data_IF_229701373113
#
_entry.id   IF_229701373113
#
_cell.length_a   1.000
_cell.length_b   1.000
_cell.length_c   1.000
_cell.angle_alpha   90.00
_cell.angle_beta   90.00
_cell.angle_gamma   90.00
#
_symmetry.space_group_name_H-M   'P 1'
#
loop_
_entity.id
_entity.type
_entity.pdbx_description
1 polymer ?
#
# COMPACT_ATOMS: atom_id res chain seq x y z
N UNK A 1 -5.93 10.09 5.42
CA UNK A 1 -4.77 9.95 4.49
C UNK A 1 -3.61 10.36 4.83
N UNK A 2 -1.88 10.57 4.84
CA UNK A 2 -0.57 10.50 5.32
C UNK A 2 -0.67 11.66 4.16
N UNK A 3 0.65 12.62 4.44
CA UNK A 3 0.90 13.88 3.61
C UNK A 3 1.75 13.57 2.14
N UNK A 4 2.75 12.38 2.32
CA UNK A 4 3.63 12.10 1.69
C UNK A 4 2.51 10.95 0.84
N UNK A 5 1.76 10.23 0.98
CA UNK A 5 0.99 9.60 0.12
C UNK A 5 -0.02 10.17 -0.85
N UNK A 6 -0.18 11.95 -0.53
CA UNK A 6 -1.05 12.85 -1.92
C UNK A 6 0.16 13.40 -2.24
N UNK A 7 1.55 13.96 -1.77
CA UNK A 7 2.62 13.89 -2.86
C UNK A 7 3.26 13.07 -3.56
N UNK A 8 3.22 11.59 -3.07
CA UNK A 8 3.41 10.98 -3.91
C UNK A 8 2.44 10.76 -5.00
N UNK A 9 0.91 11.08 -4.57
CA UNK A 9 0.02 10.54 -5.59
C UNK A 9 -0.14 11.48 -6.88
N UNK A 10 0.18 12.21 -6.76
CA UNK A 10 0.25 13.87 -7.56
C UNK A 10 1.49 12.89 -8.17
N UNK A 11 2.55 13.01 -7.86
CA UNK A 11 3.84 12.33 -9.13
C UNK A 11 3.29 11.59 -9.93
N UNK A 12 3.15 10.12 -9.09
CA UNK A 12 2.37 8.97 -9.67
C UNK A 12 1.77 9.09 -10.98
N UNK A 13 0.68 9.73 -10.81
CA UNK A 13 -0.17 10.21 -11.44
C UNK A 13 -0.35 10.97 -12.98
N UNK A 14 0.93 11.13 -12.87
CA UNK A 14 1.48 11.59 -14.54
C UNK A 14 1.76 10.78 -15.36
N UNK A 15 2.02 9.34 -15.01
CA UNK A 15 2.35 8.24 -15.28
C UNK A 15 0.80 7.14 -15.45
N UNK A 16 0.47 7.29 -14.20
CA UNK A 16 -1.07 6.85 -14.49
C UNK A 16 -1.78 7.90 -14.28
N UNK A 17 -2.23 7.90 -14.64
CA UNK A 17 -3.74 9.43 -14.66
C UNK A 17 -4.83 8.62 -14.04
N UNK A 18 -5.61 9.01 -13.46
CA UNK A 18 -6.74 8.79 -12.63
C UNK A 18 -7.98 10.12 -12.71
N UNK A 19 -8.82 9.85 -12.01
CA UNK A 19 -9.87 11.06 -11.93
C UNK A 19 -10.12 11.20 -10.70
N UNK A 20 -10.49 12.62 -10.50
CA UNK A 20 -10.78 13.02 -9.15
C UNK A 20 -11.43 11.94 -8.18
N UNK A 21 -13.10 11.28 -8.85
CA UNK A 21 -13.54 10.29 -8.18
C UNK A 21 -12.69 8.78 -7.65
N UNK A 22 -11.65 9.27 -8.46
CA UNK A 22 -11.03 7.48 -8.26
C UNK A 22 -10.13 7.51 -6.78
N UNK A 23 -9.52 9.10 -7.15
CA UNK A 23 -8.57 9.54 -5.74
C UNK A 23 -9.89 9.33 -4.74
N UNK A 24 -10.60 10.16 -4.80
CA UNK A 24 -11.68 10.44 -3.65
C UNK A 24 -12.19 8.63 -2.82
N UNK A 25 -12.03 7.84 -4.27
CA UNK A 25 -12.43 6.43 -3.74
C UNK A 25 -11.74 5.70 -3.00
N UNK A 26 -10.18 6.16 -3.59
CA UNK A 26 -9.18 5.64 -2.43
C UNK A 26 -8.71 6.71 -1.40
N UNK A 27 -9.42 7.66 -1.04
CA UNK A 27 -9.29 8.15 0.64
C UNK A 27 -10.66 7.52 1.32
N UNK A 28 -12.08 7.01 0.49
CA UNK A 28 -13.04 6.30 1.11
C UNK A 28 -12.15 4.49 1.20
N UNK A 29 -11.10 4.41 1.12
CA UNK A 29 -10.50 3.23 1.03
C UNK A 29 -11.08 1.69 0.12
N UNK A 30 -11.63 2.68 -0.69
CA UNK A 30 -11.92 2.18 -2.03
C UNK A 30 -11.19 2.10 -2.79
N UNK A 31 -10.77 0.62 -4.03
CA UNK A 31 -9.96 -0.14 -4.57
C UNK A 31 -11.27 -0.03 -5.88
N UNK A 32 -10.86 0.83 -6.35
CA UNK A 32 -11.63 0.55 -7.95
C UNK A 32 -10.99 -0.50 -8.50
N UNK A 33 -11.27 -1.22 -9.40
CA UNK A 33 -11.39 -1.84 -10.42
C UNK A 33 -10.68 -1.48 -11.98
N UNK A 34 -9.69 -0.50 -11.38
CA UNK A 34 -9.10 0.13 -12.74
C UNK A 34 -7.36 -0.63 -12.68
N UNK A 35 -7.12 -0.09 -14.22
CA UNK A 35 -5.42 -0.75 -13.79
C UNK A 35 -4.33 0.53 -13.65
N UNK A 36 -4.91 1.74 -14.26
CA UNK A 36 -4.78 2.95 -13.78
C UNK A 36 -4.02 2.93 -12.35
N UNK A 37 -5.49 3.19 -11.53
CA UNK A 37 -5.77 3.09 -10.01
C UNK A 37 -4.67 1.60 -9.43
N UNK A 38 -4.52 0.86 -9.78
CA UNK A 38 -3.43 -0.46 -9.62
C UNK A 38 -2.37 0.08 -9.77
N UNK A 39 -1.74 0.51 -10.61
CA UNK A 39 -0.50 1.21 -11.12
C UNK A 39 -0.12 2.25 -10.57
N UNK A 40 -1.08 3.31 -10.22
CA UNK A 40 -0.59 4.57 -9.32
C UNK A 40 -0.25 3.83 -7.99
N UNK A 41 -1.07 3.10 -6.92
CA UNK A 41 -0.35 2.49 -6.08
C UNK A 41 0.77 1.97 -5.96
N UNK A 42 0.73 0.72 -7.13
CA UNK A 42 2.35 0.21 -7.02
C UNK A 42 3.71 1.60 -7.51
N UNK A 43 3.54 2.51 -8.34
CA UNK A 43 4.36 3.75 -8.24
C UNK A 43 4.40 4.20 -6.79
N UNK A 44 3.32 4.32 -5.58
CA UNK A 44 3.75 5.47 -4.95
C UNK A 44 4.19 4.17 -3.75
N UNK A 45 3.75 2.75 -3.86
CA UNK A 45 4.60 1.90 -2.67
C UNK A 45 6.06 1.38 -3.04
N UNK A 46 6.15 1.91 -4.47
CA UNK A 46 7.76 1.68 -5.20
C UNK A 46 8.50 2.79 -4.16
N UNK A 47 8.00 3.84 -4.69
CA UNK A 47 8.91 5.36 -3.95
C UNK A 47 9.22 5.15 -2.69
N UNK A 48 8.35 4.53 -1.54
CA UNK A 48 8.43 4.51 -0.05
C UNK A 48 9.41 2.75 0.20
N UNK A 49 9.63 2.03 -0.81
CA UNK A 49 10.39 1.06 -0.94
C UNK A 49 9.62 -0.30 -0.36
N UNK A 50 7.94 -0.32 -0.07
CA UNK A 50 6.89 -1.32 0.26
C UNK A 50 7.17 -2.58 -1.20
N UNK A 51 7.42 -2.15 -2.11
CA UNK A 51 7.46 -2.51 -3.30
C UNK A 51 8.81 -2.63 -3.89
N UNK A 52 9.67 -3.90 -4.10
CA UNK A 52 10.88 -3.98 -4.87
C UNK A 52 10.84 -4.37 -6.18
N UNK A 53 11.81 -4.04 -7.15
CA UNK A 53 12.27 -4.13 -8.33
C UNK A 53 11.36 -5.23 -9.20
N UNK A 54 11.02 -6.61 -8.20
CA UNK A 54 10.40 -7.30 -8.66
C UNK A 54 9.00 -6.99 -9.04
N UNK A 55 8.03 -5.89 -8.00
CA UNK A 55 7.22 -5.75 -7.58
C UNK A 55 6.17 -6.67 -6.26
N UNK A 56 7.74 -7.03 -6.13
CA UNK A 56 6.83 -8.43 -4.97
C UNK A 56 6.80 -6.96 -3.25
N UNK A 57 6.12 -7.26 -2.78
CA UNK A 57 6.11 -6.24 -1.15
C UNK A 57 7.67 -6.78 -0.24
N UNK A 58 7.78 -5.43 -0.01
CA UNK A 58 9.44 -5.62 1.11
C UNK A 58 8.53 -5.58 2.27
N UNK A 59 8.56 -6.25 3.31
CA UNK A 59 8.27 -6.73 4.91
C UNK A 59 8.95 -5.75 5.55
N UNK A 60 10.50 -5.94 5.51
CA UNK A 60 11.20 -5.30 5.68
C UNK A 60 11.38 -4.17 5.26
N UNK A 61 11.33 -3.13 4.56
CA UNK A 61 10.78 -1.54 4.22
C UNK A 61 9.34 -1.32 4.54
N UNK A 62 8.35 -2.16 4.74
CA UNK A 62 7.17 -1.57 5.50
C UNK A 62 7.38 -1.67 6.95
N UNK A 63 7.82 -2.47 7.73
CA UNK A 63 8.14 -2.65 9.00
C UNK A 63 8.98 -1.30 9.40
N UNK A 64 10.31 -1.27 8.55
CA UNK A 64 10.75 0.16 9.12
C UNK A 64 9.87 1.30 9.10
N UNK A 65 8.99 1.52 7.54
CA UNK A 65 8.34 2.80 7.88
C UNK A 65 7.53 2.91 9.15
N UNK A 66 7.06 1.81 9.96
CA UNK A 66 6.14 1.71 11.17
C UNK A 66 7.27 2.09 12.47
N UNK A 67 8.92 1.57 12.11
CA UNK A 67 9.21 1.48 13.20
C UNK A 67 9.89 3.49 13.43
N UNK A 68 10.10 4.20 12.65
CA UNK A 68 10.23 5.26 12.15
C UNK A 68 9.09 6.46 12.48
N UNK A 69 7.76 5.91 12.21
CA UNK A 69 6.39 6.39 12.63
C UNK A 69 6.08 6.15 13.99
N UNK A 70 6.40 5.03 14.70
CA UNK A 70 5.68 4.83 16.01
C UNK A 70 6.97 4.26 16.65
N UNK A 71 8.15 5.14 17.14
CA UNK A 71 9.52 4.67 17.24
C UNK A 71 9.32 3.95 19.04
N UNK A 72 8.64 4.63 19.78
CA UNK A 72 8.07 4.56 21.41
C UNK A 72 7.05 3.78 21.52
N UNK A 73 6.10 3.16 20.32
CA UNK A 73 4.53 2.91 20.87
C UNK A 73 4.80 0.72 20.26
N UNK A 74 5.86 0.32 20.77
CA UNK A 74 6.07 -1.28 21.12
C UNK A 74 4.31 -1.94 20.85
N UNK A 75 3.33 -1.31 21.05
CA UNK A 75 1.91 -2.13 20.61
C UNK A 75 1.84 -1.83 19.26
N UNK A 76 1.56 -0.75 19.07
CA UNK A 76 1.41 -0.30 17.17
C UNK A 76 2.46 -1.14 16.58
N UNK A 77 4.37 -1.24 16.64
CA UNK A 77 5.04 -1.68 16.16
C UNK A 77 4.55 -3.25 16.30
N UNK A 78 4.39 -4.06 17.14
CA UNK A 78 4.09 -5.41 16.92
C UNK A 78 2.66 -5.69 16.78
N UNK A 79 1.67 -5.13 16.29
CA UNK A 79 0.15 -4.69 15.61
C UNK A 79 1.12 -5.13 14.47
N UNK A 80 1.31 -3.75 13.59
CA UNK A 80 1.85 -3.33 12.29
C UNK A 80 2.94 -4.82 11.64
N UNK A 81 3.70 -5.13 12.56
CA UNK A 81 4.76 -6.33 12.12
C UNK A 81 2.85 -7.66 12.18
N UNK A 82 2.26 -7.74 12.64
CA UNK A 82 1.29 -8.82 12.49
C UNK A 82 0.74 -8.49 11.06
N UNK A 83 0.31 -7.36 11.31
CA UNK A 83 -0.51 -6.80 9.93
C UNK A 83 0.26 -7.02 8.75
N UNK A 84 1.37 -6.71 8.43
CA UNK A 84 2.78 -7.14 7.74
C UNK A 84 2.82 -8.71 7.25
N UNK A 85 2.97 -8.84 8.39
CA UNK A 85 3.16 -10.58 7.98
C UNK A 85 2.02 -11.20 7.42
N UNK A 86 0.45 -10.93 7.74
CA UNK A 86 -0.47 -11.61 7.37
C UNK A 86 -0.60 -11.19 5.99
N UNK A 87 -0.06 -10.03 5.79
CA UNK A 87 -0.67 -9.38 4.26
C UNK A 87 0.70 -10.00 2.56
N UNK A 88 1.52 -10.15 3.54
CA UNK A 88 3.30 -10.76 2.80
C UNK A 88 2.09 -11.26 1.86
N UNK A 89 1.31 -12.60 2.51
CA UNK A 89 0.89 -13.61 1.22
C UNK A 89 0.57 -12.80 -0.46
N UNK A 90 0.46 -11.86 -0.57
CA UNK A 90 0.40 -11.45 -1.42
C UNK A 90 1.09 -11.59 -2.48
N UNK A 91 2.35 -11.66 -2.28
CA UNK A 91 3.51 -12.45 -3.03
C UNK A 91 3.31 -13.60 -3.37
N UNK A 92 2.90 -14.69 -2.69
CA UNK A 92 2.57 -16.05 -3.51
C UNK A 92 1.53 -15.89 -4.61
N UNK A 93 0.27 -14.63 -4.80
CA UNK A 93 -0.85 -14.32 -5.79
C UNK A 93 -0.01 -14.01 -6.92
N UNK A 94 -0.57 -15.01 -8.33
CA UNK A 94 -0.89 -14.93 -9.64
C UNK A 94 -1.25 -13.42 -9.77
N UNK A 95 -0.59 -12.60 -10.05
CA UNK A 95 -0.69 -11.68 -11.25
C UNK A 95 -0.61 -11.42 -12.96
N UNK A 96 -1.33 -10.35 -13.43
CA UNK A 96 -0.94 -10.55 -14.88
C UNK A 96 -0.04 -9.77 -15.16
N UNK A 97 0.66 -8.99 -14.73
CA UNK A 97 1.60 -7.26 -14.75
C UNK A 97 2.90 -7.97 -13.96
N UNK A 98 3.09 -8.99 -13.69
CA UNK A 98 4.34 -9.82 -13.21
C UNK A 98 5.48 -8.69 -12.38
N UNK A 99 6.05 -8.03 -13.07
CA UNK A 99 7.42 -6.91 -12.22
C UNK A 99 6.32 -5.70 -12.04
N UNK A 100 4.94 -5.36 -12.81
CA UNK A 100 4.90 -3.63 -12.97
C UNK A 100 4.52 -3.55 -11.48
N UNK A 101 3.66 -4.92 -10.47
CA UNK A 101 2.96 -4.66 -9.15
C UNK A 101 2.18 -3.84 -9.09
N UNK A 102 1.43 -3.56 -10.33
CA UNK A 102 0.23 -2.87 -10.33
C UNK A 102 -0.73 -3.72 -9.28
N UNK A 103 -1.44 -4.81 -10.04
CA UNK A 103 -2.36 -6.11 -9.36
C UNK A 103 -1.39 -5.99 -7.72
N UNK A 104 -0.27 -6.31 -7.50
CA UNK A 104 0.05 -6.50 -6.42
C UNK A 104 0.15 -5.59 -5.16
N UNK A 105 0.35 -4.49 -5.99
CA UNK A 105 -0.30 -3.57 -4.86
C UNK A 105 -1.28 -2.96 -4.45
N UNK A 106 -2.12 -3.68 -5.29
CA UNK A 106 -4.06 -3.61 -4.99
C UNK A 106 -4.24 -4.71 -4.50
N UNK A 107 -3.72 -5.76 -4.05
CA UNK A 107 -4.18 -7.06 -2.81
C UNK A 107 -3.19 -6.88 -1.73
N UNK A 108 -2.31 -6.12 -1.60
CA UNK A 108 -1.78 -5.17 -0.63
C UNK A 108 -2.63 -4.57 -0.13
N UNK A 109 -3.08 -3.51 -0.71
CA UNK A 109 -3.84 -2.54 -0.25
C UNK A 109 -5.15 -3.34 0.09
N UNK A 110 -5.92 -3.54 -0.38
CA UNK A 110 -7.39 -4.64 -0.05
C UNK A 110 -6.76 -5.21 1.20
N UNK A 111 -5.45 -6.20 1.56
CA UNK A 111 -5.50 -6.76 2.76
C UNK A 111 -4.76 -5.82 4.13
N UNK A 112 -4.24 -4.73 4.04
CA UNK A 112 -4.61 -4.22 4.65
C UNK A 112 -5.83 -2.81 5.41
N UNK A 113 -6.26 -2.75 4.27
CA UNK A 113 -7.86 -2.27 4.48
C UNK A 113 -8.79 -3.11 5.60
N UNK A 114 -8.80 -4.28 4.70
CA UNK A 114 -9.79 -5.48 5.56
C UNK A 114 -8.98 -5.71 6.87
N UNK A 115 -7.75 -5.62 7.21
CA UNK A 115 -7.27 -6.02 8.37
C UNK A 115 -6.51 -4.97 9.36
N UNK A 116 -6.72 -4.24 8.84
CA UNK A 116 -5.88 -2.87 10.04
C UNK A 116 -6.59 -2.29 11.16
N UNK A 117 -8.47 -2.08 11.05
CA UNK A 117 -8.96 -2.24 12.41
C UNK A 117 -8.96 -3.55 13.15
N UNK A 118 -9.14 -4.68 12.56
CA UNK A 118 -8.80 -5.52 13.55
C UNK A 118 -7.32 -5.44 14.55
N UNK A 119 -6.22 -5.06 13.76
CA UNK A 119 -4.95 -4.36 14.52
C UNK A 119 -5.15 -3.02 15.15
N UNK A 120 -6.26 -2.87 15.14
CA UNK A 120 -6.14 -1.44 16.12
C UNK A 120 -6.12 0.05 15.44
N UNK A 121 -5.55 -0.22 14.01
CA UNK A 121 -5.13 0.72 13.46
C UNK A 121 -6.67 1.34 12.47
N UNK A 122 -6.86 2.98 13.17
CA UNK A 122 -7.66 4.20 12.56
C UNK A 122 -7.40 3.99 10.87
N UNK A 123 -8.57 3.36 9.89
CA UNK A 123 -7.99 4.08 8.65
C UNK A 123 -8.65 5.42 7.94
N UNK A 124 -7.90 6.42 8.49
CA UNK A 124 -8.43 7.53 8.49
C UNK A 124 -7.69 8.52 6.99
#
# INVERSE_FOLDING_TARGET
MKKWFLELTVECSKEHPVTKEEIQMLKDHKIPDNKNVKCLMGCVFRKIGWLDDNGMFSFNNAYKTSEEEYPDDKTKLEKAKNLYSLCEKVNTAEVSDGKEGCERSSLLAKCLIENSSKMGFVVQ
#
